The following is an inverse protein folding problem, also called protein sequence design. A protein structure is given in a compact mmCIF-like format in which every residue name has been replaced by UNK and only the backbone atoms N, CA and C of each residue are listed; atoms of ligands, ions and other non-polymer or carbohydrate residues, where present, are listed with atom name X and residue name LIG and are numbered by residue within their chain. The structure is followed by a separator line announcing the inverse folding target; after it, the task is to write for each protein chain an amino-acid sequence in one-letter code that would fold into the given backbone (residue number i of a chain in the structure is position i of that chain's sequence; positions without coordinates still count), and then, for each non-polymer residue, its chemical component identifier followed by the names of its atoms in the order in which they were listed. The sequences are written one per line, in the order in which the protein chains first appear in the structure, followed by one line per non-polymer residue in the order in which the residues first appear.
data_IF_314855710821
#
_entry.id   IF_314855710821
#
_cell.length_a   1.000
_cell.length_b   1.000
_cell.length_c   1.000
_cell.angle_alpha   90.00
_cell.angle_beta   90.00
_cell.angle_gamma   90.00
#
_symmetry.space_group_name_H-M   'P 1'
#
loop_
_entity.id
_entity.type
_entity.pdbx_description
1 polymer ?
#
# COMPACT_ATOMS: atom_id res chain seq x y z
N UNK A 1 -29.86 61.55 -10.78
CA UNK A 1 -30.36 60.33 -10.48
C UNK A 1 -30.09 59.21 -10.85
N UNK A 2 -28.99 59.13 -10.17
CA UNK A 2 -27.83 58.16 -10.48
C UNK A 2 -28.22 56.99 -9.53
N UNK A 3 -28.55 55.13 -10.76
CA UNK A 3 -29.09 54.40 -9.82
C UNK A 3 -27.24 53.40 -10.16
N UNK A 4 -26.52 53.21 -9.00
CA UNK A 4 -25.44 52.20 -8.39
C UNK A 4 -26.62 50.91 -8.61
N UNK A 5 -26.20 50.48 -9.80
CA UNK A 5 -26.48 49.04 -9.54
C UNK A 5 -25.36 48.09 -9.10
N UNK A 6 -25.12 47.65 -7.69
CA UNK A 6 -24.03 47.21 -6.71
C UNK A 6 -24.31 45.39 -7.28
N UNK A 7 -23.48 45.29 -8.72
CA UNK A 7 -23.06 43.74 -8.45
C UNK A 7 -22.32 43.19 -7.87
N UNK A 8 -23.11 42.26 -6.86
CA UNK A 8 -22.27 41.59 -5.66
C UNK A 8 -22.25 40.10 -6.45
N UNK A 9 -21.00 40.45 -7.25
CA UNK A 9 -20.23 38.88 -7.79
C UNK A 9 -20.10 37.66 -6.00
N UNK A 10 -21.22 36.86 -6.37
CA UNK A 10 -20.73 35.93 -5.27
C UNK A 10 -19.89 34.61 -6.36
N UNK A 11 -18.51 35.38 -5.66
CA UNK A 11 -17.42 34.41 -6.64
C UNK A 11 -17.41 33.06 -5.64
N UNK A 12 -18.51 32.48 -5.65
CA UNK A 12 -18.59 30.41 -5.75
C UNK A 12 -18.17 30.24 -6.30
N UNK A 13 -16.70 30.11 -6.31
CA UNK A 13 -15.75 29.31 -6.90
C UNK A 13 -15.93 28.13 -5.99
N UNK A 14 -15.98 27.01 -6.20
CA UNK A 14 -16.18 25.48 -5.53
C UNK A 14 -14.75 25.73 -5.34
N UNK A 15 -14.01 25.94 -4.70
CA UNK A 15 -12.89 25.25 -4.42
C UNK A 15 -12.61 23.82 -4.32
N UNK A 16 -12.32 23.12 -5.31
CA UNK A 16 -12.12 21.99 -5.28
C UNK A 16 -10.80 21.19 -4.20
N UNK A 17 -11.38 21.12 -2.95
CA UNK A 17 -10.75 20.81 -2.36
C UNK A 17 -10.37 19.52 -2.67
N UNK A 18 -9.12 19.90 -3.02
CA UNK A 18 -8.28 18.13 -3.94
C UNK A 18 -7.83 17.07 -2.50
N UNK A 19 -8.94 16.06 -2.63
CA UNK A 19 -9.12 15.19 -1.69
C UNK A 19 -7.67 14.87 -1.30
N UNK A 20 -7.64 14.06 -0.14
CA UNK A 20 -6.30 13.54 0.39
C UNK A 20 -6.48 11.81 0.43
N UNK A 21 -5.59 11.69 0.35
CA UNK A 21 -5.49 9.61 0.02
C UNK A 21 -6.78 8.68 0.66
N UNK A 22 -6.79 9.01 1.48
CA UNK A 22 -7.77 8.59 2.43
C UNK A 22 -9.85 8.71 1.84
N UNK A 23 -9.64 9.87 1.59
CA UNK A 23 -10.94 10.48 0.95
C UNK A 23 -11.07 10.15 -0.28
N UNK A 24 -10.16 10.05 -0.85
CA UNK A 24 -9.84 9.52 -2.67
C UNK A 24 -10.09 7.80 -2.13
N UNK A 25 -9.71 7.41 -1.39
CA UNK A 25 -10.05 5.83 -1.69
C UNK A 25 -11.35 5.27 -0.65
N UNK A 26 -12.17 6.58 -0.10
CA UNK A 26 -13.27 6.17 0.61
C UNK A 26 -14.37 6.83 -0.80
N UNK A 27 -13.83 7.67 -1.50
CA UNK A 27 -14.84 7.81 -3.04
C UNK A 27 -14.72 6.51 -3.78
N UNK A 28 -14.07 5.80 -3.66
CA UNK A 28 -14.31 4.54 -4.39
C UNK A 28 -14.29 3.70 -3.69
N UNK A 29 -15.62 2.60 -4.68
CA UNK A 29 -16.26 1.54 -3.62
C UNK A 29 -15.21 0.46 -4.11
N UNK A 30 -14.24 -0.26 -4.98
CA UNK A 30 -13.22 -0.43 -4.92
C UNK A 30 -11.86 -1.12 -3.78
N UNK A 31 -12.06 0.56 -3.05
CA UNK A 31 -11.03 0.50 -2.18
C UNK A 31 -12.17 0.18 -0.76
N UNK A 32 -13.34 0.02 -0.43
CA UNK A 32 -14.16 -0.15 0.73
C UNK A 32 -13.90 -1.07 1.90
N UNK A 33 -13.09 -2.00 1.59
CA UNK A 33 -12.63 -2.66 2.37
C UNK A 33 -11.16 -2.31 2.96
N UNK A 34 -10.23 -1.40 2.34
CA UNK A 34 -9.08 -1.39 2.27
C UNK A 34 -9.43 0.37 3.83
N UNK A 35 -10.76 0.77 3.52
CA UNK A 35 -10.84 2.13 4.10
C UNK A 35 -11.52 2.08 5.35
N UNK A 36 -12.20 0.55 5.79
CA UNK A 36 -12.55 -0.23 6.49
C UNK A 36 -11.16 -0.71 7.69
N UNK A 37 -10.59 -1.54 6.61
CA UNK A 37 -9.51 -1.85 7.47
C UNK A 37 -8.24 -0.54 8.15
N UNK A 38 -8.54 0.41 7.35
CA UNK A 38 -7.61 1.70 8.19
C UNK A 38 -7.74 2.45 9.13
N UNK A 39 -9.53 2.52 9.40
CA UNK A 39 -10.17 2.82 10.35
C UNK A 39 -9.76 2.14 11.68
N UNK A 40 -10.39 0.59 11.36
CA UNK A 40 -9.75 -0.33 12.38
C UNK A 40 -8.71 -0.14 12.92
N UNK A 41 -7.69 -0.26 12.12
CA UNK A 41 -6.47 -0.39 12.30
C UNK A 41 -5.99 1.36 13.06
N UNK A 42 -6.83 2.10 13.20
CA UNK A 42 -6.60 3.96 13.90
C UNK A 42 -5.76 4.31 12.76
N UNK A 43 -5.32 4.04 11.33
CA UNK A 43 -4.50 4.73 10.65
C UNK A 43 -4.92 5.97 9.98
N UNK A 44 -6.28 6.64 9.88
CA UNK A 44 -6.61 7.29 8.88
C UNK A 44 -5.57 8.37 9.44
N UNK A 45 -5.68 8.78 10.46
CA UNK A 45 -4.96 10.48 11.03
C UNK A 45 -3.76 10.56 10.26
N UNK A 46 -2.70 8.91 10.68
CA UNK A 46 -1.98 8.66 10.19
C UNK A 46 -1.59 9.48 8.28
N UNK A 47 -2.22 8.94 7.78
CA UNK A 47 -2.64 9.09 6.42
C UNK A 47 -3.69 10.44 5.61
N UNK A 48 -3.94 10.79 6.90
CA UNK A 48 -4.70 12.50 6.48
C UNK A 48 -3.80 13.52 6.36
N UNK A 49 -2.21 12.71 7.45
CA UNK A 49 -1.20 13.76 7.42
C UNK A 49 -0.83 14.42 6.08
N UNK A 50 0.66 15.66 6.22
CA UNK A 50 1.13 16.49 5.29
C UNK A 50 1.62 15.59 4.09
N UNK A 51 2.09 14.28 4.44
CA UNK A 51 2.51 13.91 3.10
C UNK A 51 4.26 14.23 3.04
N UNK A 52 4.46 14.00 1.17
CA UNK A 52 3.78 12.96 0.42
C UNK A 52 3.86 11.59 0.68
N UNK A 53 2.84 10.97 0.07
CA UNK A 53 3.02 9.66 0.28
C UNK A 53 2.78 8.83 -1.04
N UNK A 54 3.27 7.88 -1.22
CA UNK A 54 2.49 6.60 -2.08
C UNK A 54 2.11 5.73 -1.30
N UNK A 55 0.68 5.22 -1.76
CA UNK A 55 0.16 4.40 -1.05
C UNK A 55 0.03 2.94 -2.56
N UNK A 56 -0.16 2.08 -1.89
CA UNK A 56 -0.31 0.76 -2.66
C UNK A 56 -1.48 0.34 -2.23
N UNK A 57 -2.86 0.86 -2.78
CA UNK A 57 -3.88 0.43 -2.89
C UNK A 57 -4.81 -1.18 -2.74
N UNK A 58 -4.78 -2.07 -1.84
CA UNK A 58 -5.54 -3.47 -2.64
C UNK A 58 -6.95 -3.03 -2.89
N UNK A 59 -7.19 -3.91 -3.92
CA UNK A 59 -8.55 -3.92 -4.16
C UNK A 59 -9.70 -4.48 -3.02
N UNK A 60 -10.66 -4.52 -3.23
CA UNK A 60 -11.84 -5.58 -2.36
C UNK A 60 -11.52 -7.06 -3.09
N UNK A 61 -11.17 -7.11 -3.79
CA UNK A 61 -10.76 -8.48 -4.71
C UNK A 61 -9.58 -8.79 -3.85
N UNK A 62 -8.37 -8.38 -4.15
CA UNK A 62 -7.26 -8.66 -3.28
C UNK A 62 -6.91 -8.47 -1.71
N UNK A 63 -8.06 -8.28 -1.35
CA UNK A 63 -8.49 -8.67 0.40
C UNK A 63 -9.53 -9.61 0.29
N UNK A 64 -10.54 -9.79 -0.52
CA UNK A 64 -11.08 -10.99 -0.62
C UNK A 64 -10.54 -12.15 -0.70
N UNK A 65 -9.36 -12.46 -1.62
CA UNK A 65 -8.03 -13.57 -1.79
C UNK A 65 -7.90 -13.28 -0.71
N UNK A 66 -6.73 -12.40 0.15
CA UNK A 66 -6.48 -12.30 1.68
C UNK A 66 -7.31 -13.51 2.42
N UNK A 67 -8.65 -13.11 2.28
CA UNK A 67 -9.76 -13.71 3.66
C UNK A 67 -9.21 -15.59 3.13
N UNK A 68 -9.75 -15.76 2.07
CA UNK A 68 -9.83 -17.15 1.84
C UNK A 68 -8.56 -18.09 2.28
N UNK A 69 -7.20 -17.19 1.62
CA UNK A 69 -6.03 -17.79 1.91
C UNK A 69 -6.27 -17.91 3.50
N UNK A 70 -6.41 -17.21 4.60
CA UNK A 70 -6.58 -16.87 5.85
C UNK A 70 -7.23 -17.91 6.38
N UNK A 71 -8.00 -18.14 5.77
CA UNK A 71 -9.46 -19.09 6.08
C UNK A 71 -10.64 -18.22 7.26
N UNK A 72 -10.46 -16.68 7.06
CA UNK A 72 -11.40 -15.89 7.32
C UNK A 72 -12.27 -15.38 6.75
N UNK A 73 -13.71 -14.74 7.24
CA UNK A 73 -14.78 -14.51 6.67
C UNK A 73 -14.75 -12.78 6.20
N UNK A 74 -13.64 -12.18 7.09
CA UNK A 74 -13.72 -10.74 6.37
C UNK A 74 -13.11 -9.77 7.48
N UNK A 75 -12.74 -8.38 7.25
CA UNK A 75 -11.93 -7.99 7.89
C UNK A 75 -12.19 -7.29 9.30
N UNK A 76 -12.73 -8.06 10.03
CA UNK A 76 -13.50 -8.05 10.87
C UNK A 76 -13.40 -9.35 11.95
N UNK A 77 -12.55 -9.97 11.36
CA UNK A 77 -12.02 -11.85 11.98
C UNK A 77 -10.49 -11.07 12.91
N UNK A 78 -9.61 -10.53 11.79
CA UNK A 78 -8.84 -9.61 12.02
C UNK A 78 -8.36 -8.77 12.76
N UNK A 79 -7.12 -8.95 13.53
CA UNK A 79 -7.29 -7.95 15.22
C UNK A 79 -6.22 -6.64 14.22
N UNK A 80 -6.59 -5.43 15.13
CA UNK A 80 -5.94 -3.86 14.57
C UNK A 80 -4.37 -4.28 14.54
N UNK A 81 -3.96 -4.95 15.62
CA UNK A 81 -2.61 -5.30 15.60
C UNK A 81 -1.96 -6.12 14.84
N UNK A 82 -2.55 -7.13 14.13
CA UNK A 82 -2.43 -7.56 12.53
C UNK A 82 -2.20 -7.01 11.64
N UNK A 83 -3.57 -5.79 11.73
CA UNK A 83 -3.56 -5.38 10.35
C UNK A 83 -2.83 -3.69 10.65
N UNK A 84 -2.37 -3.53 11.15
CA UNK A 84 -1.60 -2.26 11.43
C UNK A 84 0.16 -2.32 10.64
N UNK A 85 0.90 -3.47 10.66
CA UNK A 85 1.98 -3.79 9.92
C UNK A 85 1.50 -4.12 8.93
N UNK A 86 0.39 -4.95 8.16
CA UNK A 86 0.45 -5.05 6.78
C UNK A 86 -0.13 -3.68 6.53
N UNK A 87 -0.80 -2.75 6.81
CA UNK A 87 -1.25 -1.92 5.97
C UNK A 87 -0.13 -0.98 5.88
N UNK A 88 0.72 -0.50 6.78
CA UNK A 88 1.99 0.40 7.27
C UNK A 88 2.39 -0.26 5.80
N UNK A 89 2.86 -1.64 5.38
CA UNK A 89 4.10 -2.22 4.54
C UNK A 89 2.89 -1.54 3.44
N UNK A 90 2.15 -1.44 2.85
CA UNK A 90 1.85 -0.51 1.50
C UNK A 90 1.71 0.96 1.41
N UNK A 91 2.20 1.65 2.57
CA UNK A 91 2.54 3.08 2.38
C UNK A 91 4.34 3.29 2.02
N UNK A 92 5.03 3.85 1.40
CA UNK A 92 6.08 4.20 1.49
C UNK A 92 5.79 6.10 1.44
N UNK A 93 6.97 6.97 1.96
CA UNK A 93 7.32 8.39 2.38
C UNK A 93 7.53 8.41 0.43
N UNK A 94 7.36 9.49 0.01
CA UNK A 94 7.81 10.23 -1.17
C UNK A 94 6.26 9.76 -1.98
N UNK A 95 6.05 10.51 -3.00
CA UNK A 95 5.51 10.71 -3.98
C UNK A 95 5.96 10.14 -5.65
N UNK A 96 5.86 8.91 -5.79
CA UNK A 96 6.25 8.13 -6.67
C UNK A 96 5.40 8.00 -7.61
N UNK A 97 5.54 8.33 -8.50
CA UNK A 97 4.90 7.99 -10.11
C UNK A 97 4.96 7.14 -10.71
N UNK A 98 4.15 6.24 -11.43
CA UNK A 98 4.56 5.21 -12.47
C UNK A 98 5.70 5.31 -13.13
N UNK A 99 6.14 6.74 -13.67
CA UNK A 99 7.08 7.04 -14.86
C UNK A 99 8.24 7.07 -13.79
N UNK A 100 8.40 7.12 -12.94
CA UNK A 100 9.34 7.65 -11.43
C UNK A 100 9.74 6.21 -11.13
N UNK A 101 9.15 5.09 -10.83
CA UNK A 101 9.36 3.77 -10.40
C UNK A 101 10.78 3.04 -10.95
N UNK A 102 11.71 2.65 -10.41
CA UNK A 102 12.92 1.93 -10.92
C UNK A 102 12.67 0.57 -10.11
N UNK A 103 13.60 -0.42 -10.54
CA UNK A 103 13.34 -1.94 -9.89
C UNK A 103 14.50 -2.05 -8.72
N UNK A 104 14.16 -2.29 -7.73
CA UNK A 104 15.13 -1.85 -6.21
C UNK A 104 14.06 -1.71 -5.30
N UNK A 105 14.66 -1.72 -4.04
CA UNK A 105 14.15 -1.69 -2.86
C UNK A 105 13.66 -0.68 -2.57
N UNK A 106 12.06 -0.42 -1.76
CA UNK A 106 11.54 0.87 -1.20
C UNK A 106 11.54 0.55 0.30
N UNK A 107 11.85 1.34 1.16
CA UNK A 107 11.47 1.44 2.37
C UNK A 107 10.10 1.84 2.85
N UNK A 108 9.05 1.05 3.25
CA UNK A 108 7.62 0.86 3.63
C UNK A 108 7.55 2.02 4.80
N UNK A 109 6.15 2.63 5.60
CA UNK A 109 6.25 3.27 7.11
C UNK A 109 6.30 2.34 7.83
N UNK A 110 6.32 0.69 7.65
CA UNK A 110 6.48 -0.32 8.65
C UNK A 110 7.19 -0.95 9.31
N UNK A 111 7.68 -0.22 10.34
CA UNK A 111 9.36 -0.59 11.33
C UNK A 111 8.67 -1.66 12.34
N UNK A 112 8.46 -2.64 11.81
CA UNK A 112 8.35 -3.80 12.37
C UNK A 112 9.79 -4.80 12.24
N UNK A 113 10.01 -4.21 11.12
CA UNK A 113 11.61 -4.78 10.57
C UNK A 113 12.58 -5.07 12.10
N UNK A 114 13.36 -5.97 11.47
CA UNK A 114 15.02 -6.55 12.36
C UNK A 114 15.07 -5.21 13.28
N UNK A 115 15.77 -4.72 14.60
CA UNK A 115 16.08 -3.72 15.19
C UNK A 115 15.15 -2.32 15.04
N UNK A 116 13.89 -2.33 14.55
CA UNK A 116 12.63 -1.25 14.29
C UNK A 116 13.40 -0.87 13.31
N UNK A 117 13.83 -1.03 12.22
CA UNK A 117 14.12 -1.04 10.77
C UNK A 117 12.92 -0.82 9.75
N UNK A 118 12.93 -0.13 8.89
CA UNK A 118 11.67 0.24 8.07
C UNK A 118 11.36 -1.22 7.49
N UNK A 119 10.79 -1.95 7.10
CA UNK A 119 10.18 -3.13 6.30
C UNK A 119 10.34 -2.81 5.12
N UNK A 120 10.94 -3.29 3.87
CA UNK A 120 11.21 -2.94 2.23
C UNK A 120 10.54 -3.90 1.92
N UNK A 121 10.03 -3.38 0.51
CA UNK A 121 9.23 -3.51 -0.16
C UNK A 121 10.12 -3.98 -1.42
N UNK A 122 10.02 -4.63 -2.35
CA UNK A 122 10.43 -5.09 -3.59
C UNK A 122 9.70 -4.40 -4.77
N UNK A 123 9.69 -3.31 -5.78
CA UNK A 123 9.86 -3.14 -7.15
C UNK A 123 10.50 -3.28 -7.80
N UNK A 124 9.45 -4.15 -8.60
CA UNK A 124 10.10 -4.32 -10.44
C UNK A 124 9.28 -3.37 -11.57
N UNK A 125 10.13 -2.91 -11.94
CA UNK A 125 9.52 -2.35 -13.51
C UNK A 125 9.61 -2.91 -14.72
N UNK A 126 8.69 -3.39 -15.30
CA UNK A 126 8.68 -4.02 -16.04
C UNK A 126 7.54 -3.87 -17.19
N UNK A 127 6.85 -4.66 -18.18
CA UNK A 127 5.81 -4.31 -18.75
C UNK A 127 4.71 -3.77 -17.73
N UNK A 128 4.67 -4.44 -16.52
CA UNK A 128 3.71 -3.96 -16.03
C UNK A 128 4.69 -3.60 -14.07
N UNK A 129 4.36 -2.63 -13.63
CA UNK A 129 5.01 -2.42 -12.32
C UNK A 129 4.38 -3.63 -11.27
N UNK A 130 5.21 -4.36 -10.78
CA UNK A 130 4.87 -5.30 -9.35
C UNK A 130 5.58 -5.18 -8.24
N UNK A 131 4.91 -5.36 -7.23
CA UNK A 131 5.67 -4.62 -5.69
C UNK A 131 5.38 -5.91 -5.28
N UNK A 132 6.17 -6.88 -4.28
CA UNK A 132 6.26 -7.93 -3.77
C UNK A 132 5.31 -8.62 -4.64
N UNK A 133 5.34 -9.04 -6.05
CA UNK A 133 4.73 -9.78 -6.41
C UNK A 133 2.89 -9.69 -6.40
N UNK A 134 2.59 -8.52 -6.18
CA UNK A 134 1.58 -7.79 -6.45
C UNK A 134 1.25 -7.11 -7.60
N UNK A 135 0.46 -7.07 -9.31
CA UNK A 135 0.60 -6.17 -9.30
C UNK A 135 -0.27 -5.14 -9.85
N UNK A 136 0.47 -3.75 -9.88
CA UNK A 136 -0.08 -2.55 -10.09
C UNK A 136 -1.51 -2.91 -11.26
N UNK A 137 -2.14 -2.44 -10.65
CA UNK A 137 -3.95 -2.27 -11.82
C UNK A 137 -3.97 -0.99 -12.19
N UNK A 138 -4.02 -0.11 -11.53
CA UNK A 138 -4.27 1.42 -12.12
C UNK A 138 -2.94 2.18 -11.27
N UNK A 139 -2.50 3.08 -11.76
CA UNK A 139 -1.50 3.99 -11.43
C UNK A 139 -1.67 5.37 -11.34
N UNK A 140 -0.70 6.04 -10.54
CA UNK A 140 -1.25 7.55 -10.56
C UNK A 140 -2.70 8.27 -10.26
N UNK A 141 -3.40 7.94 -9.38
CA UNK A 141 -4.46 8.05 -8.83
C UNK A 141 -3.65 9.39 -7.55
N UNK A 142 -4.02 10.65 -7.90
CA UNK A 142 -3.86 11.74 -7.27
C UNK A 142 -4.42 11.85 -5.96
N UNK A 143 -3.77 12.32 -5.05
CA UNK A 143 -3.86 13.00 -3.79
C UNK A 143 -3.85 14.11 -3.32
N UNK A 144 -4.49 14.81 -2.49
CA UNK A 144 -3.64 16.10 -2.62
C UNK A 144 -2.11 15.72 -1.50
N UNK A 145 -2.18 14.97 -0.68
CA UNK A 145 -1.05 14.49 0.31
C UNK A 145 -0.18 13.51 -0.53
N UNK A 146 -0.35 13.36 -1.74
CA UNK A 146 0.73 12.04 -2.37
C UNK A 146 -0.54 11.30 -3.75
N UNK A 147 -0.01 9.67 -3.66
CA UNK A 147 -0.41 9.07 -5.36
C UNK A 147 -1.05 7.91 -4.50
N UNK A 148 -1.98 7.40 -5.16
CA UNK A 148 -2.55 5.85 -5.01
C UNK A 148 -2.09 4.74 -6.12
N UNK A 149 -2.06 3.97 -5.86
CA UNK A 149 -1.61 2.93 -7.03
C UNK A 149 -2.13 1.67 -6.96
N UNK A 150 -3.85 1.26 -7.49
CA UNK A 150 -3.73 0.02 -6.99
C UNK A 150 -3.06 -1.28 -7.35
N UNK A 151 -3.29 -2.11 -6.11
CA UNK A 151 -2.66 -3.26 -6.47
C UNK A 151 -3.74 -4.84 -6.44
N UNK A 152 -3.22 -6.07 -7.41
CA UNK A 152 -4.41 -6.84 -7.03
C UNK A 152 -4.39 -8.20 -6.03
N UNK A 153 -3.09 -7.72 -5.43
CA UNK A 153 -2.96 -9.04 -3.90
C UNK A 153 -2.56 -7.58 -2.72
N UNK A 154 -2.93 -8.51 -1.63
CA UNK A 154 -1.90 -7.35 -0.13
C UNK A 154 -0.63 -7.92 0.05
N UNK A 155 -0.22 -6.74 0.03
CA UNK A 155 1.34 -7.02 -0.21
C UNK A 155 1.85 -7.61 1.57
N UNK A 156 1.63 -8.72 2.50
CA UNK A 156 1.85 -9.23 3.54
C UNK A 156 3.21 -8.75 3.90
N UNK A 157 3.55 -8.28 5.04
CA UNK A 157 4.98 -8.51 6.06
C UNK A 157 5.68 -10.08 5.79
N UNK A 158 6.77 -9.64 4.50
CA UNK A 158 7.52 -10.59 3.91
C UNK A 158 8.68 -10.99 4.79
N UNK A 159 8.60 -12.52 4.84
CA UNK A 159 10.36 -12.77 5.25
C UNK A 159 11.24 -13.20 4.65
N UNK A 160 12.03 -13.11 4.90
CA UNK A 160 13.37 -13.65 3.64
C UNK A 160 13.49 -14.86 2.35
N UNK A 161 12.52 -15.61 2.60
CA UNK A 161 12.26 -16.23 2.06
C UNK A 161 11.44 -16.14 0.71
N UNK A 162 10.21 -14.90 1.64
CA UNK A 162 9.34 -14.29 0.20
C UNK A 162 10.00 -13.29 -0.36
N UNK A 163 10.91 -12.36 0.22
CA UNK A 163 11.58 -11.71 -0.75
C UNK A 163 12.74 -12.34 -1.41
N UNK A 164 13.19 -13.54 -1.36
CA UNK A 164 13.78 -13.83 -2.41
C UNK A 164 13.19 -15.12 -3.60
N UNK A 165 12.01 -15.46 -3.02
CA UNK A 165 11.05 -15.53 -4.02
C UNK A 165 10.46 -14.78 -5.01
N UNK A 166 10.68 -13.29 -4.64
CA UNK A 166 9.60 -12.13 -5.22
C UNK A 166 10.50 -11.36 -6.30
N UNK A 167 11.92 -11.94 -5.59
CA UNK A 167 12.91 -11.18 -6.77
C UNK A 167 13.92 -12.09 -7.28
N UNK A 168 13.59 -11.99 -8.79
CA UNK A 168 14.49 -12.95 -10.12
C UNK A 168 15.76 -13.35 -9.76
N UNK A 169 16.24 -12.01 -9.09
CA UNK A 169 17.87 -12.52 -9.22
C UNK A 169 17.90 -14.00 -7.92
N UNK A 170 17.53 -14.04 -6.97
CA UNK A 170 17.44 -15.16 -6.22
C UNK A 170 16.61 -16.34 -6.70
N UNK A 171 16.15 -16.51 -7.69
CA UNK A 171 15.84 -17.95 -8.46
C UNK A 171 16.68 -19.13 -8.66
N UNK A 172 17.69 -18.85 -8.40
CA UNK A 172 18.85 -20.12 -8.01
C UNK A 172 18.68 -20.52 -6.52
N UNK A 173 18.90 -19.24 -5.78
CA UNK A 173 19.00 -19.79 -4.40
C UNK A 173 17.59 -20.14 -4.09
N UNK A 174 16.51 -19.89 -4.77
CA UNK A 174 15.05 -20.14 -3.93
C UNK A 174 14.67 -21.60 -4.54
N UNK A 175 15.48 -22.30 -5.49
CA UNK A 175 15.42 -23.49 -5.91
C UNK A 175 16.04 -24.40 -4.96
N UNK A 176 17.55 -24.08 -4.90
CA UNK A 176 18.21 -24.70 -3.67
C UNK A 176 17.82 -24.66 -1.79
N UNK A 177 17.18 -23.67 -1.77
CA UNK A 177 16.57 -23.45 -0.53
C UNK A 177 15.61 -24.60 -0.73
N UNK A 178 14.56 -24.33 -2.03
CA UNK A 178 13.46 -25.79 -1.77
C UNK A 178 14.34 -26.79 -1.85
N UNK A 179 15.10 -27.34 -2.71
CA UNK A 179 15.56 -28.76 -2.26
C UNK A 179 16.31 -29.22 -1.28
N UNK A 180 16.81 -28.06 -0.69
CA UNK A 180 17.30 -28.76 0.91
C UNK A 180 16.09 -28.51 2.02
N UNK A 181 14.80 -28.42 1.34
CA UNK A 181 13.83 -28.35 2.31
C UNK A 181 14.17 -27.23 4.02
N UNK A 182 14.88 -26.50 3.40
CA UNK A 182 15.00 -24.99 4.18
C UNK A 182 14.05 -24.29 4.37
N UNK A 183 13.18 -24.30 3.26
CA UNK A 183 11.85 -23.09 3.55
C UNK A 183 11.38 -23.00 4.68
N UNK A 184 11.00 -24.25 5.60
CA UNK A 184 10.18 -23.96 6.86
C UNK A 184 11.01 -23.13 7.92
N UNK A 185 12.48 -23.81 8.17
CA UNK A 185 13.36 -22.76 8.98
C UNK A 185 13.86 -21.83 8.63
N UNK A 186 13.90 -20.96 7.79
CA UNK A 186 13.52 -19.62 6.85
C UNK A 186 12.61 -18.99 6.69
N UNK A 187 11.77 -19.58 7.09
CA UNK A 187 10.13 -18.82 7.35
C UNK A 187 9.94 -18.91 8.61
N UNK A 188 10.61 -19.35 9.77
CA UNK A 188 10.40 -19.37 11.32
C UNK A 188 10.42 -17.62 11.69
N UNK A 189 10.19 -17.20 12.37
CA UNK A 189 10.91 -16.29 13.46
C UNK A 189 12.24 -15.93 13.25
N UNK A 190 12.89 -15.37 13.06
CA UNK A 190 14.37 -14.65 12.44
C UNK A 190 14.84 -13.97 14.03
N UNK A 191 15.91 -13.09 14.17
CA UNK A 191 16.56 -12.40 12.73
C UNK A 191 17.27 -13.10 12.23
N UNK A 192 17.07 -13.53 11.05
CA UNK A 192 17.84 -14.42 9.81
C UNK A 192 19.29 -13.03 9.44
N UNK A 193 20.21 -13.35 8.81
CA UNK A 193 21.24 -12.93 8.10
C UNK A 193 21.81 -14.10 6.84
#
# INVERSE_FOLDING_TARGET
TGIFVSCSKDDDDPTMESKNIVQTASSNDQFSILTEALTKAGLVSALEGPGPFTVFAPTNDAFNALFTDLGVNGINDLSAETLTPILLNHVISGKVMASDVATGYAATLNTSGPGQNAVKIFIEKGSNVMVDGSKVIITDVTASNGVIHAIDKVILPANVVTHAINNPNFSILVQAVVKAGLVEALSAEGPFT
#
